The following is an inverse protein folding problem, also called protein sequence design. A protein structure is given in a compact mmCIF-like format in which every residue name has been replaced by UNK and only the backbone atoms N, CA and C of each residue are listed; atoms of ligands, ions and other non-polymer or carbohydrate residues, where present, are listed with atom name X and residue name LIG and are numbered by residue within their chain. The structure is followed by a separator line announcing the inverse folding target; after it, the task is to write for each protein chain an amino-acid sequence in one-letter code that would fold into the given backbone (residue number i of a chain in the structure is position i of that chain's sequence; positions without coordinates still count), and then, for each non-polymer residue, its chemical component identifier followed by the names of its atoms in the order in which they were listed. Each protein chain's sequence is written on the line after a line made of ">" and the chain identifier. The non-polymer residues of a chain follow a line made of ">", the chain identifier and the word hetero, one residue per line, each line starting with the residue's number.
data_IF_907002708262
#
_entry.id   IF_907002708262
#
_cell.length_a   1.000
_cell.length_b   1.000
_cell.length_c   1.000
_cell.angle_alpha   90.00
_cell.angle_beta   90.00
_cell.angle_gamma   90.00
#
_symmetry.space_group_name_H-M   'P 1'
#
loop_
_entity.id
_entity.type
_entity.pdbx_description
1 polymer ?
#
# COMPACT_ATOMS: atom_id res chain seq x y z
N UNK A 1 3.70 53.39 -17.70
CA UNK A 1 3.52 52.02 -17.99
C UNK A 1 3.93 50.80 -16.76
N UNK A 2 2.59 50.69 -16.66
CA UNK A 2 2.79 49.75 -15.10
C UNK A 2 3.87 48.36 -15.09
N UNK A 3 4.58 47.70 -14.25
CA UNK A 3 5.70 47.03 -13.66
C UNK A 3 4.91 45.71 -13.94
N UNK A 4 5.06 44.79 -14.99
CA UNK A 4 4.07 43.70 -14.65
C UNK A 4 5.01 42.87 -13.51
N UNK A 5 4.03 42.18 -12.62
CA UNK A 5 5.26 41.62 -11.38
C UNK A 5 5.68 40.42 -11.83
N UNK A 6 6.82 40.28 -11.55
CA UNK A 6 7.82 39.36 -11.82
C UNK A 6 7.03 38.15 -10.69
N UNK A 7 7.01 36.47 -11.81
CA UNK A 7 6.12 36.15 -10.97
C UNK A 7 7.13 35.60 -9.60
N UNK A 8 6.80 35.76 -8.18
CA UNK A 8 7.61 35.11 -7.07
C UNK A 8 7.96 33.59 -6.67
N UNK A 9 8.99 33.45 -7.42
CA UNK A 9 9.04 31.10 -7.59
C UNK A 9 9.32 30.87 -5.69
N UNK A 10 8.41 30.74 -5.44
CA UNK A 10 8.23 29.86 -3.90
C UNK A 10 9.71 28.68 -4.42
N UNK A 11 10.58 28.76 -3.44
CA UNK A 11 11.54 27.09 -3.41
C UNK A 11 10.79 26.48 -3.01
N UNK A 12 10.72 25.19 -4.12
CA UNK A 12 10.07 24.14 -3.90
C UNK A 12 10.97 23.14 -2.97
N UNK A 13 9.92 22.08 -1.67
CA UNK A 13 10.58 21.16 -1.12
C UNK A 13 11.12 20.02 -1.67
N UNK A 14 12.13 19.41 -1.21
CA UNK A 14 12.48 18.27 -1.53
C UNK A 14 11.64 17.39 -1.73
N UNK A 15 10.54 16.95 -2.69
CA UNK A 15 10.04 16.14 -2.52
C UNK A 15 10.04 14.63 -3.10
N UNK A 16 9.56 13.67 -2.27
CA UNK A 16 9.54 12.10 -2.58
C UNK A 16 8.10 11.50 -2.18
N UNK A 17 8.35 10.59 -3.10
CA UNK A 17 6.97 9.59 -2.86
C UNK A 17 7.36 8.50 -2.23
N UNK A 18 6.58 7.92 -1.02
CA UNK A 18 7.00 6.30 -0.46
C UNK A 18 5.86 5.74 -0.27
N UNK A 19 6.05 4.33 -0.97
CA UNK A 19 5.11 3.12 -1.01
C UNK A 19 5.11 2.18 0.31
N UNK A 20 3.90 2.08 1.32
CA UNK A 20 3.90 0.89 1.88
C UNK A 20 2.92 0.25 1.35
N UNK A 21 3.48 -1.05 0.35
CA UNK A 21 3.12 -2.15 -0.03
C UNK A 21 3.13 -3.18 0.72
N UNK A 22 1.80 -3.88 0.75
CA UNK A 22 1.56 -4.86 1.53
C UNK A 22 1.15 -6.07 0.92
N UNK A 23 0.87 -7.58 1.27
CA UNK A 23 0.18 -8.30 0.67
C UNK A 23 0.00 -9.33 2.12
N UNK A 24 -1.08 -10.19 2.03
CA UNK A 24 -0.79 -11.33 2.95
C UNK A 24 -0.36 -12.78 2.08
N UNK A 25 0.38 -13.39 2.89
CA UNK A 25 1.72 -13.89 2.52
C UNK A 25 1.31 -15.14 3.41
N UNK A 26 1.46 -15.96 3.10
CA UNK A 26 1.77 -17.76 4.48
C UNK A 26 0.93 -17.26 5.58
N UNK A 27 -0.74 -16.45 5.74
CA UNK A 27 -1.57 -15.70 6.55
C UNK A 27 -1.24 -14.82 7.20
N UNK A 28 -0.39 -14.10 7.22
CA UNK A 28 0.39 -12.47 7.29
C UNK A 28 0.42 -12.23 6.54
N UNK A 29 0.18 -10.71 7.23
CA UNK A 29 0.26 -9.79 6.59
C UNK A 29 1.62 -9.09 6.28
N UNK A 30 2.32 -8.67 5.53
CA UNK A 30 3.22 -8.35 4.89
C UNK A 30 3.62 -7.18 4.10
N UNK A 31 5.14 -6.50 4.45
CA UNK A 31 5.17 -5.07 3.88
C UNK A 31 6.27 -5.18 2.88
N UNK A 32 6.80 -4.90 1.61
CA UNK A 32 7.64 -5.00 0.77
C UNK A 32 8.72 -4.02 1.38
N UNK A 33 10.03 -4.15 1.67
CA UNK A 33 10.86 -3.40 1.77
C UNK A 33 11.54 -3.58 1.09
N UNK A 34 12.73 -1.94 0.82
CA UNK A 34 13.92 -2.20 -0.51
C UNK A 34 15.13 -1.86 0.74
N UNK A 35 16.02 -2.72 0.50
CA UNK A 35 17.16 -2.09 1.14
C UNK A 35 18.08 -1.05 0.03
N UNK A 36 18.70 -0.42 0.34
CA UNK A 36 19.14 1.11 -0.03
C UNK A 36 20.64 0.87 -0.34
N UNK A 37 20.68 0.98 -2.05
CA UNK A 37 22.18 0.91 -2.63
C UNK A 37 22.56 2.29 -2.42
N UNK A 38 22.41 3.03 -1.99
CA UNK A 38 23.46 4.13 -2.02
C UNK A 38 22.42 5.15 -0.46
N UNK A 39 23.62 6.25 -0.38
CA UNK A 39 23.47 7.55 0.66
C UNK A 39 21.85 8.02 0.19
N UNK A 40 21.88 8.71 1.48
CA UNK A 40 21.66 8.26 3.04
C UNK A 40 20.95 6.64 2.98
N UNK A 41 21.55 6.26 4.35
CA UNK A 41 21.35 5.25 5.23
C UNK A 41 21.68 4.07 3.94
N UNK A 42 22.59 3.72 2.95
CA UNK A 42 22.76 2.53 2.28
C UNK A 42 22.72 1.51 2.97
N UNK A 43 22.58 0.34 2.66
CA UNK A 43 22.31 -1.03 3.49
C UNK A 43 21.15 -0.96 4.26
N UNK A 44 20.60 0.25 4.67
CA UNK A 44 19.39 -0.39 5.56
C UNK A 44 17.84 -0.41 4.58
N UNK A 45 16.79 -1.37 5.63
CA UNK A 45 15.71 -1.45 4.88
C UNK A 45 15.27 -0.16 4.82
N UNK A 46 14.22 0.02 3.99
CA UNK A 46 13.23 1.24 3.94
C UNK A 46 11.85 1.01 3.30
N UNK A 47 10.82 2.08 3.11
CA UNK A 47 9.91 1.98 2.15
C UNK A 47 10.46 2.16 0.71
N UNK A 48 9.95 1.45 -0.65
CA UNK A 48 10.47 1.55 -1.68
C UNK A 48 9.75 3.12 -2.19
N UNK A 49 10.46 4.38 -2.80
CA UNK A 49 10.38 4.99 -2.90
C UNK A 49 11.08 5.84 -3.89
N UNK A 50 10.71 7.50 -4.42
CA UNK A 50 11.67 7.94 -5.47
C UNK A 50 11.24 9.60 -4.98
N UNK A 51 11.95 10.10 -6.28
CA UNK A 51 11.94 11.91 -6.09
C UNK A 51 11.00 12.08 -7.17
N UNK A 52 9.68 13.02 -7.02
CA UNK A 52 9.49 14.03 -7.89
C UNK A 52 10.01 14.61 -8.60
N UNK A 53 9.73 14.69 -10.13
CA UNK A 53 10.07 15.13 -11.25
C UNK A 53 9.64 15.79 -11.59
N UNK A 54 9.44 17.15 -11.53
CA UNK A 54 8.57 18.44 -12.22
C UNK A 54 8.49 18.27 -13.74
N UNK A 55 9.90 17.46 -14.21
CA UNK A 55 10.29 18.06 -15.95
C UNK A 55 9.28 16.67 -16.13
N UNK A 56 8.85 15.73 -15.67
CA UNK A 56 8.22 14.56 -16.48
C UNK A 56 7.09 14.25 -15.63
N UNK A 57 6.79 14.69 -14.41
CA UNK A 57 5.39 14.15 -13.52
C UNK A 57 4.15 14.94 -13.67
N UNK A 58 3.49 14.92 -14.75
CA UNK A 58 2.51 15.64 -14.46
C UNK A 58 1.45 15.57 -13.83
N UNK A 59 1.25 14.86 -12.88
CA UNK A 59 0.52 14.64 -11.19
C UNK A 59 1.50 13.76 -10.38
N UNK A 60 1.30 13.96 -9.04
CA UNK A 60 1.04 12.65 -7.86
C UNK A 60 1.17 11.57 -8.49
N UNK A 61 0.32 11.49 -9.14
CA UNK A 61 -0.26 9.80 -9.78
C UNK A 61 0.69 9.34 -10.85
N UNK A 62 1.04 9.73 -11.69
CA UNK A 62 1.50 9.57 -12.62
C UNK A 62 3.34 9.49 -11.82
N UNK A 63 3.78 10.22 -11.03
CA UNK A 63 4.35 10.24 -10.27
C UNK A 63 5.16 8.88 -9.74
N UNK A 64 4.16 8.16 -9.00
CA UNK A 64 3.73 7.09 -8.11
C UNK A 64 4.08 5.83 -9.21
N UNK A 65 3.29 5.86 -10.49
CA UNK A 65 3.57 4.83 -11.35
C UNK A 65 4.83 5.24 -12.15
N UNK A 66 5.69 5.88 -12.35
CA UNK A 66 6.44 5.67 -13.19
C UNK A 66 7.97 5.62 -11.79
N UNK A 67 7.79 6.21 -10.53
CA UNK A 67 8.53 5.65 -9.47
C UNK A 67 8.33 4.13 -9.26
N UNK A 68 7.19 3.61 -8.91
CA UNK A 68 6.77 2.22 -8.85
C UNK A 68 7.69 1.38 -9.58
N UNK A 69 7.50 1.74 -11.05
CA UNK A 69 8.27 0.71 -12.27
C UNK A 69 9.20 1.18 -11.92
N UNK A 70 10.06 1.83 -12.14
CA UNK A 70 11.71 2.62 -11.99
C UNK A 70 12.25 1.81 -10.91
N UNK A 71 11.75 1.11 -9.78
CA UNK A 71 12.15 1.12 -8.43
C UNK A 71 11.59 -0.57 -8.22
N UNK A 72 10.46 -0.62 -8.29
CA UNK A 72 10.19 -2.17 -8.13
C UNK A 72 10.05 -2.99 -9.51
N UNK A 73 10.55 -2.41 -10.41
CA UNK A 73 10.02 -3.34 -12.50
C UNK A 73 8.36 -3.37 -12.44
N UNK A 74 7.84 -2.45 -11.70
CA UNK A 74 6.21 -3.26 -11.89
C UNK A 74 5.53 -1.43 -11.92
N UNK A 75 4.07 -1.45 -12.27
CA UNK A 75 3.53 -0.49 -11.72
C UNK A 75 2.59 -1.05 -10.43
N UNK A 76 2.58 -0.26 -9.54
CA UNK A 76 1.42 -0.64 -8.51
C UNK A 76 -0.08 -0.23 -8.71
N UNK A 77 -0.79 -1.46 -8.54
CA UNK A 77 -2.50 -1.03 -8.83
C UNK A 77 -2.48 -0.67 -7.68
N UNK A 78 -4.24 0.25 -7.81
CA UNK A 78 -4.75 0.17 -6.49
C UNK A 78 -4.07 0.74 -5.64
N UNK A 79 -2.86 2.00 -5.77
CA UNK A 79 -2.63 2.86 -5.17
C UNK A 79 -3.53 3.73 -4.21
N UNK A 80 -3.46 4.00 -3.21
CA UNK A 80 -4.10 5.00 -1.88
C UNK A 80 -3.16 6.20 -1.71
N UNK A 81 -3.40 7.71 -1.64
CA UNK A 81 -2.79 8.23 -0.74
C UNK A 81 -3.12 8.26 0.93
N UNK A 82 -1.91 8.06 1.48
CA UNK A 82 -2.12 7.64 2.70
C UNK A 82 -2.20 9.08 3.85
N UNK A 83 -1.12 9.90 3.36
CA UNK A 83 -0.98 11.04 4.40
C UNK A 83 0.73 11.56 3.06
N UNK A 84 0.86 12.96 4.13
CA UNK A 84 2.00 13.83 3.32
C UNK A 84 3.14 14.28 5.01
N UNK A 85 4.20 14.18 5.10
CA UNK A 85 4.93 14.24 6.13
C UNK A 85 5.71 15.06 5.38
N UNK A 86 6.30 16.01 6.31
CA UNK A 86 7.42 17.10 5.95
C UNK A 86 8.03 17.92 7.26
N UNK A 87 9.41 18.05 6.76
CA UNK A 87 9.99 18.94 7.94
C UNK A 87 11.84 19.15 7.59
N UNK A 88 12.11 20.11 8.16
CA UNK A 88 13.28 20.39 8.06
C UNK A 88 14.69 19.36 8.19
N UNK A 89 14.26 18.23 8.80
CA UNK A 89 15.39 17.07 9.50
C UNK A 89 14.97 15.77 8.51
N UNK A 90 13.85 15.93 8.04
CA UNK A 90 13.28 14.40 7.26
C UNK A 90 13.77 14.04 6.37
N UNK A 91 14.94 14.84 5.46
CA UNK A 91 16.20 13.98 4.60
C UNK A 91 17.11 14.75 4.62
N UNK A 92 18.45 14.26 4.79
CA UNK A 92 19.74 14.88 4.86
C UNK A 92 20.12 15.82 4.07
N UNK A 93 19.33 15.09 3.02
CA UNK A 93 20.01 15.83 1.01
C UNK A 93 19.29 17.23 0.92
N UNK A 94 18.56 18.00 1.04
CA UNK A 94 17.96 19.29 1.74
C UNK A 94 17.56 19.76 3.23
N UNK A 95 17.98 21.10 2.87
CA UNK A 95 17.04 21.78 4.21
C UNK A 95 15.59 21.74 4.33
N UNK A 96 14.67 21.37 3.76
CA UNK A 96 13.28 20.84 3.72
C UNK A 96 12.83 19.83 3.13
N UNK A 97 12.28 18.72 3.59
CA UNK A 97 11.65 17.87 2.95
C UNK A 97 10.54 16.80 2.87
N UNK A 98 9.70 17.18 1.64
CA UNK A 98 8.45 16.65 2.01
C UNK A 98 7.99 14.81 1.02
N UNK A 99 7.32 13.68 1.81
CA UNK A 99 7.41 12.96 1.40
C UNK A 99 5.76 12.82 1.41
N UNK A 100 4.96 12.52 0.16
CA UNK A 100 3.82 12.22 -0.22
C UNK A 100 3.73 10.26 -0.31
N UNK A 101 3.17 9.78 0.47
CA UNK A 101 3.00 8.42 0.48
C UNK A 101 1.73 7.93 0.85
N UNK A 102 2.00 6.55 -0.36
CA UNK A 102 0.98 5.95 -0.77
C UNK A 102 0.87 4.78 -0.16
N UNK A 103 -0.07 4.27 -0.10
CA UNK A 103 -0.16 2.64 0.48
C UNK A 103 -0.96 1.99 -0.39
N UNK A 104 -0.59 0.47 -0.22
CA UNK A 104 -1.26 -0.45 -1.57
C UNK A 104 -1.12 -1.80 -1.19
N UNK A 105 -2.59 -2.68 -1.33
CA UNK A 105 -2.62 -4.04 -0.93
C UNK A 105 -2.67 -4.49 -2.29
N UNK A 106 -1.53 -5.67 -2.57
CA UNK A 106 -1.75 -6.49 -3.93
C UNK A 106 -1.75 -8.36 -3.64
N UNK A 107 -2.36 -8.50 -4.59
CA UNK A 107 -2.81 -10.62 -4.14
C UNK A 107 -1.57 -10.67 -3.78
N UNK A 108 -1.17 -12.03 -3.74
CA UNK A 108 -0.59 -12.86 -3.15
C UNK A 108 0.29 -13.85 -4.31
N UNK A 109 -0.12 -13.45 -5.43
CA UNK A 109 -0.07 -14.17 -6.60
C UNK A 109 0.36 -12.91 -7.57
N UNK A 110 0.49 -11.34 -7.02
CA UNK A 110 0.98 -10.57 -8.08
C UNK A 110 2.29 -11.00 -8.08
N UNK A 111 2.61 -9.98 -9.55
CA UNK A 111 4.28 -10.64 -10.36
C UNK A 111 4.68 -9.89 -9.21
N UNK A 112 6.34 -10.63 -9.16
CA UNK A 112 7.07 -10.57 -8.65
C UNK A 112 7.74 -9.55 -8.95
N UNK A 113 8.31 -8.47 -7.78
CA UNK A 113 8.89 -7.23 -7.63
C UNK A 113 10.27 -7.12 -8.03
N UNK A 114 10.60 -6.92 -8.74
CA UNK A 114 12.07 -6.59 -8.64
C UNK A 114 13.01 -5.56 -8.37
N UNK A 115 14.02 -5.88 -8.10
CA UNK A 115 15.10 -4.59 -7.57
C UNK A 115 15.66 -3.42 -8.75
N UNK A 116 14.63 -2.44 -9.17
CA UNK A 116 15.00 -1.17 -9.86
C UNK A 116 16.29 -0.37 -8.96
N UNK A 117 16.16 0.75 -10.06
CA UNK A 117 17.42 1.51 -9.57
C UNK A 117 17.42 2.44 -8.01
N UNK A 118 18.67 2.61 -7.93
CA UNK A 118 19.11 2.56 -6.52
C UNK A 118 18.53 1.18 -5.22
N UNK A 119 18.23 0.64 -5.05
CA UNK A 119 17.51 -0.71 -4.94
C UNK A 119 18.70 -2.12 -4.91
N UNK A 120 19.29 -2.16 -3.70
CA UNK A 120 20.26 -3.30 -3.61
C UNK A 120 19.56 -4.75 -3.53
N UNK A 121 18.29 -4.73 -2.90
CA UNK A 121 17.48 -6.02 -3.05
C UNK A 121 15.90 -5.70 -2.17
N UNK A 122 15.19 -6.54 -2.36
CA UNK A 122 13.26 -6.72 -2.10
C UNK A 122 13.22 -7.54 -1.51
N UNK A 123 12.72 -7.56 -0.09
CA UNK A 123 12.49 -8.48 0.72
C UNK A 123 10.87 -7.93 1.54
N UNK A 124 10.03 -9.23 1.47
CA UNK A 124 8.74 -9.35 2.24
C UNK A 124 8.79 -9.51 3.33
N UNK A 125 8.68 -8.36 4.65
CA UNK A 125 8.56 -8.57 6.04
C UNK A 125 7.18 -8.42 6.65
N UNK A 126 7.34 -9.51 8.07
CA UNK A 126 6.03 -9.01 8.61
C UNK A 126 5.99 -7.78 9.41
N UNK A 127 4.72 -7.11 9.23
CA UNK A 127 4.48 -5.91 9.50
C UNK A 127 5.03 -5.60 11.08
N UNK A 128 4.67 -6.54 11.93
CA UNK A 128 5.56 -6.38 13.26
C UNK A 128 6.65 -6.71 13.15
N UNK A 129 7.60 -6.62 12.48
CA UNK A 129 9.29 -6.65 12.49
C UNK A 129 9.18 -6.01 11.54
N UNK A 130 8.87 -5.20 10.44
CA UNK A 130 9.16 -3.73 9.94
C UNK A 130 8.90 -2.89 10.94
N UNK A 131 7.79 -2.88 11.37
CA UNK A 131 7.33 -1.38 12.74
C UNK A 131 8.43 -1.77 13.64
N UNK A 132 9.12 -2.28 14.24
CA UNK A 132 10.66 -2.66 15.35
C UNK A 132 11.72 -2.86 14.44
N UNK A 133 11.59 -3.03 13.20
CA UNK A 133 13.10 -2.62 12.59
C UNK A 133 13.75 -1.55 12.44
N UNK A 134 14.69 -1.21 12.88
CA UNK A 134 15.56 0.61 12.64
C UNK A 134 15.66 0.59 10.73
N UNK A 135 14.29 0.82 10.43
CA UNK A 135 14.44 1.32 9.02
C UNK A 135 14.90 2.41 8.73
N UNK A 136 15.37 2.85 7.68
CA UNK A 136 15.71 4.13 7.00
C UNK A 136 14.51 5.45 7.10
N UNK A 137 15.16 6.58 8.14
CA UNK A 137 14.36 7.74 7.59
C UNK A 137 13.26 7.29 8.96
N UNK A 138 12.08 7.71 9.11
CA UNK A 138 10.98 7.50 9.75
C UNK A 138 10.27 6.59 9.43
N UNK A 139 10.37 5.41 8.56
CA UNK A 139 9.77 4.52 7.54
C UNK A 139 8.65 3.52 8.14
N UNK A 140 9.56 3.11 9.84
CA UNK A 140 8.60 2.20 10.50
C UNK A 140 7.54 2.52 11.04
N UNK A 141 7.74 4.47 10.99
CA UNK A 141 6.19 4.89 11.62
C UNK A 141 5.05 4.81 10.53
N UNK A 142 5.58 4.94 9.27
CA UNK A 142 4.62 5.33 7.83
C UNK A 142 3.70 3.94 7.80
N UNK A 143 4.72 2.60 8.20
CA UNK A 143 4.67 1.38 7.92
C UNK A 143 3.26 1.20 9.30
N UNK A 144 3.38 1.55 10.36
CA UNK A 144 2.67 1.13 11.43
C UNK A 144 0.99 2.58 11.10
N UNK A 145 1.33 3.75 10.59
CA UNK A 145 0.31 4.49 9.82
C UNK A 145 -0.20 4.23 9.03
N UNK A 146 0.45 3.09 7.87
CA UNK A 146 -0.50 2.64 6.80
C UNK A 146 -1.14 0.97 7.43
N UNK A 147 -0.73 0.69 8.14
CA UNK A 147 -1.59 -0.79 8.77
C UNK A 147 -2.35 -0.06 9.37
N UNK A 148 -2.42 0.81 10.13
CA UNK A 148 -3.41 1.09 10.94
C UNK A 148 -4.80 1.98 9.74
N UNK A 149 -4.88 2.30 8.69
CA UNK A 149 -5.30 3.07 7.89
C UNK A 149 -5.56 1.49 6.91
N UNK A 150 -5.22 0.49 7.03
CA UNK A 150 -5.67 -0.48 6.31
C UNK A 150 -7.12 -1.22 6.97
N UNK A 151 -6.74 -1.29 8.21
CA UNK A 151 -7.50 -1.61 9.69
C UNK A 151 -8.42 -1.22 9.39
N UNK A 152 -8.83 0.18 9.64
CA UNK A 152 -9.55 0.97 9.18
C UNK A 152 -10.66 1.16 8.55
N UNK A 153 -10.07 0.54 7.31
CA UNK A 153 -10.91 0.41 6.23
C UNK A 153 -11.82 -0.57 6.56
N UNK A 154 -11.43 -1.84 6.88
CA UNK A 154 -11.90 -3.04 7.12
C UNK A 154 -12.46 -2.45 8.10
N UNK A 155 -13.00 -1.95 8.81
CA UNK A 155 -13.71 -1.70 9.92
C UNK A 155 -14.98 -0.71 9.93
N UNK A 156 -14.85 -0.19 8.51
CA UNK A 156 -15.82 0.77 7.80
C UNK A 156 -16.57 -0.42 6.58
N UNK A 157 -15.60 -1.45 6.72
CA UNK A 157 -15.88 -2.37 5.33
C UNK A 157 -15.65 -1.15 3.66
N UNK A 158 -14.92 -1.04 3.60
CA UNK A 158 -13.94 -0.02 2.63
C UNK A 158 -12.53 -1.61 2.51
N UNK A 159 -13.55 -2.43 1.67
CA UNK A 159 -13.04 -3.92 2.00
C UNK A 159 -12.12 -4.14 0.38
N UNK A 160 -11.22 -4.88 0.55
CA UNK A 160 -9.89 -5.00 -0.48
C UNK A 160 -10.43 -6.78 -1.61
N UNK A 161 -11.98 -5.86 -2.00
CA UNK A 161 -11.45 -6.88 -2.97
C UNK A 161 -10.66 -7.40 -4.30
N UNK A 162 -9.98 -6.09 -5.20
CA UNK A 162 -9.15 -6.26 -5.51
C UNK A 162 -7.76 -7.04 -5.30
N UNK A 163 -7.86 -7.95 -3.67
CA UNK A 163 -7.12 -9.04 -3.46
C UNK A 163 -7.57 -10.47 -3.29
N UNK A 164 -8.79 -10.36 -3.82
CA UNK A 164 -9.38 -11.65 -3.53
C UNK A 164 -9.49 -12.45 -5.18
N UNK A 165 -9.69 -13.87 -5.46
CA UNK A 165 -10.25 -13.73 -6.55
C UNK A 165 -11.68 -13.15 -6.94
N UNK A 166 -12.03 -12.95 -8.18
CA UNK A 166 -12.90 -13.12 -8.86
C UNK A 166 -14.40 -12.95 -8.36
N UNK A 167 -13.89 -14.78 -7.89
CA UNK A 167 -15.09 -14.74 -7.16
C UNK A 167 -14.98 -16.10 -6.07
N UNK A 168 -15.37 -15.41 -4.81
CA UNK A 168 -14.62 -16.06 -3.59
C UNK A 168 -16.06 -16.44 -2.86
N UNK A 169 -15.82 -16.97 -1.51
CA UNK A 169 -16.49 -17.63 -0.20
C UNK A 169 -16.80 -16.47 0.56
N UNK A 170 -17.93 -16.41 1.31
CA UNK A 170 -17.57 -15.50 2.71
C UNK A 170 -16.34 -15.78 4.08
N UNK A 171 -16.07 -17.29 3.60
CA UNK A 171 -15.18 -17.72 4.86
C UNK A 171 -13.74 -16.91 4.21
N UNK A 172 -13.33 -17.17 2.66
CA UNK A 172 -12.07 -16.70 2.65
C UNK A 172 -12.10 -15.09 2.35
N UNK A 173 -13.04 -14.43 2.16
CA UNK A 173 -13.49 -13.16 2.73
C UNK A 173 -12.95 -12.72 4.02
N UNK A 174 -13.62 -13.27 4.63
CA UNK A 174 -13.64 -13.12 6.45
C UNK A 174 -12.16 -13.39 6.70
N UNK A 175 -11.57 -14.77 6.34
CA UNK A 175 -9.80 -15.08 6.54
C UNK A 175 -9.47 -14.23 6.25
N UNK A 176 -9.40 -13.43 4.61
CA UNK A 176 -7.93 -12.55 4.11
C UNK A 176 -8.38 -10.97 5.14
N UNK A 177 -9.61 -10.57 5.62
CA UNK A 177 -10.06 -9.50 6.62
C UNK A 177 -9.34 -9.36 8.15
N UNK A 178 -8.82 -11.11 8.49
CA UNK A 178 -8.00 -11.31 9.81
C UNK A 178 -7.03 -11.27 9.62
N UNK A 179 -6.61 -11.37 8.78
CA UNK A 179 -4.69 -11.64 8.10
C UNK A 179 -4.47 -10.37 8.34
N UNK A 180 -5.54 -9.38 7.89
CA UNK A 180 -5.34 -7.97 7.44
C UNK A 180 -5.31 -7.18 8.89
N UNK A 181 -6.44 -7.38 9.76
CA UNK A 181 -6.19 -7.20 11.01
C UNK A 181 -5.53 -7.45 12.18
N UNK A 182 -4.97 -8.74 12.07
CA UNK A 182 -3.77 -9.60 12.96
C UNK A 182 -4.57 -10.16 14.30
N UNK A 183 -6.62 -10.22 14.27
CA UNK A 183 -7.22 -10.98 15.10
C UNK A 183 -8.57 -10.79 14.64
N UNK A 184 -9.30 -12.52 14.78
CA UNK A 184 -10.18 -13.08 14.35
C UNK A 184 -11.30 -12.14 14.39
N UNK A 185 -12.66 -12.17 13.30
CA UNK A 185 -13.82 -11.21 13.30
C UNK A 185 -15.37 -12.09 13.97
N UNK A 186 -16.18 -11.73 14.43
CA UNK A 186 -17.04 -12.38 14.78
C UNK A 186 -17.53 -12.71 13.68
N UNK A 187 -17.95 -14.31 12.87
CA UNK A 187 -18.54 -14.21 12.08
C UNK A 187 -20.02 -13.87 11.72
N UNK A 188 -20.91 -13.89 13.00
CA UNK A 188 -22.35 -13.90 12.60
C UNK A 188 -22.34 -12.01 12.23
N UNK A 189 -21.75 -11.65 13.21
CA UNK A 189 -21.65 -9.74 13.23
C UNK A 189 -20.82 -9.37 12.01
N UNK A 190 -19.89 -9.66 11.31
CA UNK A 190 -19.05 -9.72 10.11
C UNK A 190 -20.34 -10.11 9.00
N UNK A 191 -20.81 -11.11 8.96
CA UNK A 191 -21.76 -11.21 7.87
C UNK A 191 -23.23 -10.42 7.94
N UNK A 192 -23.65 -10.41 9.19
CA UNK A 192 -24.70 -9.42 9.00
C UNK A 192 -24.27 -7.99 8.24
N UNK A 193 -23.05 -7.11 8.93
CA UNK A 193 -22.43 -6.09 8.61
C UNK A 193 -22.40 -5.87 6.79
N UNK A 194 -22.05 -7.04 6.20
CA UNK A 194 -21.74 -7.21 4.39
C UNK A 194 -23.20 -7.02 4.34
N UNK A 195 -24.31 -7.93 4.96
CA UNK A 195 -25.49 -8.17 3.97
C UNK A 195 -26.61 -6.53 4.35
N UNK A 196 -26.32 -6.16 5.35
CA UNK A 196 -26.74 -4.79 5.66
C UNK A 196 -26.26 -3.88 4.56
N UNK A 197 -25.52 -3.64 3.81
CA UNK A 197 -24.88 -2.93 3.02
C UNK A 197 -24.64 -3.49 1.48
N UNK A 198 -25.76 -4.45 1.24
CA UNK A 198 -25.30 -4.96 -0.07
C UNK A 198 -24.24 -4.92 -0.85
N UNK A 199 -22.85 -5.46 0.07
CA UNK A 199 -21.47 -5.28 -0.55
C UNK A 199 -21.30 -6.57 -1.37
N UNK A 200 -22.62 -7.55 -1.69
CA UNK A 200 -21.76 -9.06 -1.73
C UNK A 200 -22.64 -9.27 -3.11
N UNK A 201 -22.77 -9.66 -4.60
CA UNK A 201 -23.49 -10.39 -5.31
C UNK A 201 -23.13 -11.55 -5.27
N UNK A 202 -24.39 -12.57 -4.98
CA UNK A 202 -23.89 -13.96 -5.28
C UNK A 202 -24.18 -14.25 -6.58
N UNK A 203 -23.25 -15.63 -6.72
CA UNK A 203 -22.50 -15.94 -8.04
C UNK A 203 -23.92 -16.85 -8.27
N UNK A 204 -25.05 -16.87 -8.95
CA UNK A 204 -26.05 -18.48 -9.19
C UNK A 204 -24.92 -19.62 -9.35
N UNK A 205 -25.93 -20.26 -9.18
CA UNK A 205 -25.02 -21.63 -9.42
C UNK A 205 -23.71 -22.21 -8.98
N UNK A 206 -23.26 -21.04 -8.83
CA UNK A 206 -21.65 -21.49 -8.24
C UNK A 206 -21.92 -21.23 -6.89
N UNK A 207 -20.94 -23.37 -6.45
CA UNK A 207 -20.29 -23.09 -5.34
C UNK A 207 -18.47 -23.53 -4.56
N UNK A 208 -18.16 -23.08 -3.85
CA UNK A 208 -16.70 -23.60 -3.64
C UNK A 208 -16.69 -25.11 -3.36
N UNK A 209 -16.88 -26.19 -3.94
CA UNK A 209 -17.07 -27.71 -3.44
C UNK A 209 -15.62 -28.29 -2.41
N UNK A 210 -15.39 -29.12 -1.78
CA UNK A 210 -14.32 -29.12 -0.49
C UNK A 210 -14.78 -30.60 0.29
N UNK A 211 -13.70 -30.04 0.95
CA UNK A 211 -14.26 -31.46 2.18
C UNK A 211 -15.27 -31.09 3.42
N UNK A 212 -15.80 -30.28 3.03
CA UNK A 212 -17.50 -29.72 3.85
C UNK A 212 -18.46 -29.47 3.41
N UNK A 213 -19.74 -28.56 3.43
CA UNK A 213 -20.86 -28.13 2.57
C UNK A 213 -20.09 -27.20 2.10
N UNK A 214 -20.89 -27.18 0.38
CA UNK A 214 -20.43 -26.24 -0.38
C UNK A 214 -21.06 -25.27 -0.31
N UNK A 215 -20.06 -24.35 -0.28
CA UNK A 215 -20.01 -22.74 0.16
C UNK A 215 -20.29 -22.15 -1.27
N UNK A 216 -21.32 -20.92 -0.83
CA UNK A 216 -21.85 -19.69 -2.00
C UNK A 216 -20.40 -19.02 -2.54
N UNK A 217 -20.53 -18.85 -3.64
CA UNK A 217 -19.59 -17.71 -4.20
C UNK A 217 -20.39 -16.83 -4.51
N UNK A 218 -19.75 -15.31 -4.15
CA UNK A 218 -19.82 -14.24 -4.34
C UNK A 218 -18.55 -13.07 -4.95
N UNK A 219 -19.18 -12.31 -5.43
CA UNK A 219 -17.92 -11.36 -6.03
C UNK A 219 -18.39 -9.91 -5.17
N UNK A 220 -17.54 -9.13 -5.06
CA UNK A 220 -17.27 -7.62 -4.54
C UNK A 220 -18.20 -6.71 -5.78
N UNK A 221 -17.79 -5.53 -5.19
CA UNK A 221 -18.82 -4.08 -6.25
C UNK A 221 -17.84 -3.89 -7.20
N UNK A 222 -18.50 -3.68 -8.70
CA UNK A 222 -17.44 -3.88 -9.63
C UNK A 222 -17.13 -2.36 -9.27
N UNK A 223 -16.01 -1.86 -9.92
CA UNK A 223 -14.80 -0.94 -9.91
C UNK A 223 -15.05 0.06 -10.84
#
# INVERSE_FOLDING_TARGET
>A
MAATPTPSIHPMPFTRLEFAVFAVREGTLQVLLARRAEAPHAGRWALPGGVLRVDLDASLDAAAQRVATERLGAPLPLLRQLCAVGGPQRDPRAPWALSVVYRGLVPADAPDFSAGKRIEALAWRSVDEAIAAPLAFDHATLVDKAVRAMRADIDVLDLPFGCLPEAFTLGELQSFCEHVLGHPLDKSSFRRRLSDRDLLVPVEGEFRVGAFRPAQLFRGPRA
#
